data_IF_637263100983
#
_entry.id   IF_637263100983
#
_cell.length_a   1.000
_cell.length_b   1.000
_cell.length_c   1.000
_cell.angle_alpha   90.00
_cell.angle_beta   90.00
_cell.angle_gamma   90.00
#
_symmetry.space_group_name_H-M   'P 1'
#
loop_
_entity.id
_entity.type
_entity.pdbx_description
1 polymer ?
#
# COMPACT_ATOMS: atom_id res chain seq x y z
N UNK A 1 -27.30 40.50 58.49
CA UNK A 1 -26.18 40.77 57.59
C UNK A 1 -24.71 40.03 57.53
N UNK A 2 -24.57 39.24 58.36
CA UNK A 2 -23.47 37.83 59.14
C UNK A 2 -24.01 36.53 58.53
N UNK A 3 -24.74 36.14 58.13
CA UNK A 3 -25.27 34.87 57.33
C UNK A 3 -25.16 34.79 55.69
N UNK A 4 -25.29 35.53 55.51
CA UNK A 4 -25.37 35.49 53.96
C UNK A 4 -23.30 35.80 53.96
N UNK A 5 -22.95 36.57 54.20
CA UNK A 5 -21.26 36.37 54.00
C UNK A 5 -20.46 35.05 54.43
N UNK A 6 -20.92 34.24 55.46
CA UNK A 6 -20.44 33.38 55.47
C UNK A 6 -20.61 31.76 54.41
N UNK A 7 -22.08 32.07 53.61
CA UNK A 7 -22.34 31.02 52.69
C UNK A 7 -21.65 31.59 51.73
N UNK A 8 -21.51 32.45 51.42
CA UNK A 8 -20.76 32.80 50.08
C UNK A 8 -19.41 32.52 50.16
N UNK A 9 -18.78 32.57 51.22
CA UNK A 9 -16.65 32.65 51.64
C UNK A 9 -16.94 31.25 52.16
N UNK A 10 -17.59 30.17 52.27
CA UNK A 10 -17.72 28.97 52.26
C UNK A 10 -18.12 27.73 50.42
N UNK A 11 -18.92 28.93 49.97
CA UNK A 11 -19.04 28.43 48.35
C UNK A 11 -17.98 28.92 47.62
N UNK A 12 -17.03 30.14 47.50
CA UNK A 12 -15.71 30.18 47.54
C UNK A 12 -14.75 29.51 47.84
N UNK A 13 -14.52 29.30 48.87
CA UNK A 13 -13.64 28.10 49.25
C UNK A 13 -13.97 26.71 48.78
N UNK A 14 -15.18 26.41 48.78
CA UNK A 14 -15.08 25.11 47.90
C UNK A 14 -14.98 24.89 46.46
N UNK A 15 -15.55 26.38 46.18
CA UNK A 15 -14.77 26.39 44.42
C UNK A 15 -13.21 26.14 44.58
N UNK A 16 -12.61 27.17 44.87
CA UNK A 16 -11.20 27.09 44.85
C UNK A 16 -10.52 25.85 45.61
N UNK A 17 -10.99 25.26 47.19
CA UNK A 17 -10.42 24.01 46.57
C UNK A 17 -10.94 23.00 46.13
N UNK A 18 -11.93 22.51 45.00
CA UNK A 18 -12.37 22.10 44.27
C UNK A 18 -11.65 21.96 43.27
N UNK A 19 -11.45 23.28 42.50
CA UNK A 19 -10.69 23.54 41.15
C UNK A 19 -9.06 23.20 41.36
N UNK A 20 -8.68 23.58 43.00
CA UNK A 20 -6.84 22.64 43.12
C UNK A 20 -6.93 21.45 43.44
N UNK A 21 -7.79 20.84 43.70
CA UNK A 21 -7.99 19.44 44.01
C UNK A 21 -8.14 18.78 42.16
N UNK A 22 -9.39 19.14 41.65
CA UNK A 22 -9.42 18.95 40.13
C UNK A 22 -8.30 19.15 39.40
N UNK A 23 -7.54 20.71 39.26
CA UNK A 23 -5.82 20.44 38.91
C UNK A 23 -5.10 19.28 39.37
N UNK A 24 -4.98 19.38 40.33
CA UNK A 24 -4.42 17.88 40.99
C UNK A 24 -4.37 16.65 40.43
N UNK A 25 -5.47 16.46 40.38
CA UNK A 25 -6.75 15.03 39.70
C UNK A 25 -6.51 14.95 38.60
N UNK A 26 -6.38 15.99 37.51
CA UNK A 26 -6.03 16.48 36.22
C UNK A 26 -4.44 16.27 35.75
N UNK A 27 -3.32 16.59 36.87
CA UNK A 27 -1.88 15.86 36.69
C UNK A 27 -1.97 14.75 37.14
N UNK A 28 -2.42 14.12 35.88
CA UNK A 28 -1.74 12.39 36.13
C UNK A 28 -0.47 12.58 35.40
N UNK A 29 0.60 13.10 36.21
CA UNK A 29 2.63 12.97 36.01
C UNK A 29 1.92 11.38 35.72
N UNK A 30 1.89 10.80 34.32
CA UNK A 30 2.06 9.39 33.90
C UNK A 30 3.19 9.84 34.08
N UNK A 31 4.53 9.10 34.83
CA UNK A 31 5.74 9.02 34.71
C UNK A 31 5.66 7.60 33.31
N UNK A 32 5.19 8.27 32.72
CA UNK A 32 5.16 7.45 30.99
C UNK A 32 6.44 6.41 31.04
N UNK A 33 6.55 5.24 31.25
CA UNK A 33 8.11 4.83 31.63
C UNK A 33 8.33 4.76 29.70
N UNK A 34 9.94 4.96 29.75
CA UNK A 34 10.18 5.03 28.16
C UNK A 34 9.52 3.95 27.10
N UNK A 35 9.04 4.12 26.34
CA UNK A 35 7.95 2.97 25.21
C UNK A 35 6.77 2.09 26.07
N UNK A 36 5.95 3.00 27.13
CA UNK A 36 4.95 3.09 27.13
C UNK A 36 3.75 4.05 26.78
N UNK A 37 3.86 4.59 25.42
CA UNK A 37 3.29 5.30 24.63
C UNK A 37 2.32 5.33 23.47
N UNK A 38 1.86 6.14 22.49
CA UNK A 38 1.51 5.53 21.40
C UNK A 38 2.67 5.62 20.33
N UNK A 39 3.48 6.43 20.61
CA UNK A 39 4.92 6.72 19.87
C UNK A 39 6.34 6.66 20.67
N UNK A 40 6.65 4.79 20.57
CA UNK A 40 7.84 4.41 20.95
C UNK A 40 8.51 4.81 20.59
N UNK A 41 9.04 5.35 19.65
CA UNK A 41 10.47 6.17 19.33
C UNK A 41 10.68 7.49 19.80
N UNK A 42 11.65 7.96 20.75
CA UNK A 42 11.59 8.92 20.95
C UNK A 42 11.71 10.21 20.26
N UNK A 43 11.52 11.57 20.13
CA UNK A 43 11.20 12.17 19.34
C UNK A 43 10.54 12.45 17.88
N UNK A 44 9.97 11.06 18.04
CA UNK A 44 8.53 11.34 16.84
C UNK A 44 7.64 12.73 17.54
N UNK A 45 6.89 12.97 16.52
CA UNK A 45 5.91 13.97 16.84
C UNK A 45 4.58 13.65 16.29
N UNK A 46 4.61 12.05 16.13
CA UNK A 46 3.61 11.79 15.72
C UNK A 46 2.47 12.49 14.43
N UNK A 47 1.86 11.71 13.19
CA UNK A 47 0.98 11.67 12.26
C UNK A 47 1.20 13.23 12.00
N UNK A 48 2.27 14.04 12.51
CA UNK A 48 1.91 16.16 12.35
C UNK A 48 2.97 16.28 10.86
N UNK A 49 3.91 15.18 10.64
CA UNK A 49 4.71 15.28 9.26
C UNK A 49 4.30 15.13 8.35
N UNK A 50 3.90 16.02 7.80
CA UNK A 50 3.45 16.26 6.26
C UNK A 50 4.52 15.07 5.33
N UNK A 51 5.73 15.25 5.61
CA UNK A 51 6.73 15.24 4.37
C UNK A 51 7.97 13.87 4.77
N UNK A 52 7.90 13.38 6.17
CA UNK A 52 8.77 12.93 7.32
C UNK A 52 10.07 12.80 6.77
N UNK A 53 10.81 12.17 6.72
CA UNK A 53 12.10 12.23 7.05
C UNK A 53 12.37 12.26 5.25
N UNK A 54 11.69 12.62 4.48
CA UNK A 54 12.21 12.30 2.79
C UNK A 54 11.81 13.63 2.29
N UNK A 55 12.84 14.01 1.10
CA UNK A 55 12.11 15.16 0.22
C UNK A 55 11.94 14.34 -1.01
N UNK A 56 10.97 14.77 -1.63
CA UNK A 56 10.68 14.19 -3.26
C UNK A 56 11.41 14.41 -4.14
N UNK A 57 11.66 13.48 -4.94
CA UNK A 57 12.83 13.47 -6.41
C UNK A 57 11.64 14.24 -7.85
N UNK A 58 11.64 15.37 -7.68
CA UNK A 58 11.08 15.93 -8.94
C UNK A 58 11.25 15.32 -10.17
N UNK A 59 10.17 15.32 -10.48
CA UNK A 59 10.38 14.89 -12.29
C UNK A 59 10.78 13.47 -12.84
N UNK A 60 10.98 12.49 -11.71
CA UNK A 60 10.96 11.04 -11.88
C UNK A 60 9.98 10.06 -10.60
N UNK A 61 9.27 9.83 -12.02
CA UNK A 61 9.94 8.63 -13.17
C UNK A 61 9.79 9.81 -14.32
N UNK A 62 10.51 10.14 -15.51
CA UNK A 62 9.72 10.28 -16.99
C UNK A 62 8.62 9.69 -17.30
N UNK A 63 7.66 10.69 -17.68
CA UNK A 63 6.54 10.37 -18.09
C UNK A 63 6.46 9.12 -19.70
N UNK A 64 5.86 8.40 -19.90
CA UNK A 64 5.85 7.85 -20.81
C UNK A 64 5.97 8.42 -22.35
N UNK A 65 5.28 9.99 -22.45
CA UNK A 65 5.40 10.72 -23.17
C UNK A 65 6.72 10.85 -24.03
N UNK A 66 7.24 10.85 -22.82
CA UNK A 66 9.23 10.80 -23.78
C UNK A 66 9.43 9.88 -24.30
N UNK A 67 8.98 8.57 -24.80
CA UNK A 67 9.17 7.67 -25.75
C UNK A 67 9.00 8.20 -26.78
N UNK A 68 9.57 7.65 -28.24
CA UNK A 68 8.98 8.42 -29.31
C UNK A 68 8.07 7.69 -29.88
N UNK A 69 6.81 7.85 -30.55
CA UNK A 69 5.53 7.72 -30.49
C UNK A 69 4.75 7.57 -30.11
N UNK A 70 4.69 7.84 -28.23
CA UNK A 70 4.10 8.23 -27.50
C UNK A 70 3.73 9.65 -26.64
N UNK A 71 4.03 10.66 -27.64
CA UNK A 71 3.77 12.30 -27.19
C UNK A 71 2.24 12.47 -26.64
N UNK A 72 1.52 11.94 -27.55
CA UNK A 72 0.19 11.46 -27.30
C UNK A 72 -0.03 10.91 -25.51
N UNK A 73 0.27 10.15 -25.45
CA UNK A 73 -0.09 9.26 -24.30
C UNK A 73 0.29 9.73 -22.79
N UNK A 74 0.01 9.80 -21.70
CA UNK A 74 0.84 9.88 -20.06
C UNK A 74 0.09 7.96 -19.38
N UNK A 75 1.13 8.03 -18.69
CA UNK A 75 0.30 6.27 -17.75
C UNK A 75 -0.73 6.50 -16.92
N UNK A 76 -1.34 5.24 -17.38
CA UNK A 76 -2.65 4.95 -16.57
C UNK A 76 -2.25 5.10 -15.49
N UNK A 77 -3.43 4.13 -14.82
CA UNK A 77 -3.27 3.98 -12.96
C UNK A 77 -1.92 3.07 -12.81
N UNK A 78 -1.27 4.29 -11.75
CA UNK A 78 -0.12 3.42 -11.07
C UNK A 78 -0.44 2.42 -9.89
N UNK A 79 -0.11 1.15 -10.70
CA UNK A 79 -0.64 0.11 -9.35
C UNK A 79 0.31 -0.30 -8.76
N UNK A 80 1.58 -0.73 -8.92
CA UNK A 80 3.04 -0.86 -8.38
C UNK A 80 4.18 -0.39 -8.56
N UNK A 81 5.39 -0.61 -7.56
CA UNK A 81 6.35 -0.45 -7.88
C UNK A 81 7.13 -0.96 -6.79
N UNK A 82 8.09 -1.64 -7.84
CA UNK A 82 8.89 -2.32 -7.26
C UNK A 82 10.43 -1.60 -7.51
N UNK A 83 11.62 -1.74 -6.00
CA UNK A 83 13.12 -1.16 -6.52
C UNK A 83 13.68 -2.09 -6.38
N UNK A 84 14.53 -3.30 -7.59
CA UNK A 84 15.32 -3.88 -7.35
C UNK A 84 16.74 -3.31 -6.76
N UNK A 85 16.76 -2.16 -7.60
CA UNK A 85 18.29 -0.85 -6.75
C UNK A 85 17.77 0.29 -7.86
N UNK A 86 18.78 1.22 -7.34
CA UNK A 86 17.85 2.80 -7.37
C UNK A 86 18.74 2.86 -9.21
N UNK A 87 19.39 2.03 -9.53
CA UNK A 87 19.13 1.69 -11.33
C UNK A 87 18.02 0.91 -12.09
N UNK A 88 16.73 0.10 -11.18
CA UNK A 88 16.52 -0.57 -11.73
C UNK A 88 14.90 -0.98 -11.09
N UNK A 89 14.15 0.04 -11.22
CA UNK A 89 12.75 -0.16 -10.80
C UNK A 89 11.78 0.02 -11.47
N UNK A 90 11.38 -1.25 -11.34
CA UNK A 90 9.72 -1.94 -11.77
C UNK A 90 8.93 -1.29 -11.76
N UNK A 91 8.31 -0.91 -13.12
CA UNK A 91 6.79 0.11 -12.18
C UNK A 91 5.38 -0.38 -13.17
N UNK A 92 4.53 -0.78 -12.31
CA UNK A 92 3.16 -1.59 -13.00
C UNK A 92 2.17 -0.19 -13.06
N UNK A 93 1.57 -0.09 -14.79
CA UNK A 93 0.49 0.34 -14.91
C UNK A 93 -0.61 -0.50 -15.59
N UNK A 94 -1.54 0.61 -15.44
CA UNK A 94 -3.05 0.19 -15.55
C UNK A 94 -3.08 0.60 -17.85
N UNK A 95 -2.06 0.28 -18.23
CA UNK A 95 -1.93 1.12 -19.88
C UNK A 95 -1.46 2.53 -19.66
N UNK A 96 -1.56 2.87 -20.69
CA UNK A 96 -1.91 4.47 -21.18
C UNK A 96 -3.26 4.95 -21.19
N UNK A 97 -3.13 6.24 -20.93
CA UNK A 97 -4.27 7.48 -21.32
C UNK A 97 -4.26 8.54 -21.73
N UNK A 98 -4.46 9.29 -22.61
CA UNK A 98 -4.48 10.60 -23.33
C UNK A 98 -3.80 11.44 -22.79
N UNK A 99 -3.03 11.81 -23.07
CA UNK A 99 -2.09 12.89 -22.25
C UNK A 99 -3.03 14.34 -22.61
N UNK A 100 -3.86 14.34 -21.87
CA UNK A 100 -4.43 15.99 -21.68
C UNK A 100 -4.32 16.51 -20.88
N UNK A 101 -4.17 17.94 -21.05
CA UNK A 101 -3.82 19.04 -19.85
C UNK A 101 -5.31 18.86 -18.94
N UNK A 102 -4.46 18.45 -17.34
CA UNK A 102 -5.74 18.68 -16.69
C UNK A 102 -5.39 20.46 -16.36
N UNK A 103 -6.67 20.47 -15.90
CA UNK A 103 -7.07 21.72 -15.88
C UNK A 103 -6.56 22.74 -14.38
N UNK A 104 -6.09 23.34 -13.94
CA UNK A 104 -5.52 24.02 -12.87
C UNK A 104 -6.65 24.02 -11.59
N UNK A 105 -6.18 23.42 -10.80
CA UNK A 105 -6.68 23.33 -9.06
C UNK A 105 -7.22 24.77 -9.22
N UNK A 106 -8.06 24.88 -8.15
CA UNK A 106 -8.36 25.82 -7.89
C UNK A 106 -9.38 25.96 -6.10
N UNK A 107 -8.97 26.70 -5.47
CA UNK A 107 -9.50 26.88 -3.88
C UNK A 107 -11.14 27.27 -4.23
N UNK A 108 -12.20 26.59 -3.46
CA UNK A 108 -13.13 27.05 -3.44
C UNK A 108 -13.37 27.48 -2.27
N UNK A 109 -13.70 28.83 -2.29
CA UNK A 109 -13.71 29.89 -0.73
C UNK A 109 -14.58 28.96 0.09
N UNK A 110 -16.06 28.82 -0.10
CA UNK A 110 -17.19 27.89 0.72
C UNK A 110 -16.56 26.98 1.50
N UNK A 111 -15.67 26.51 0.89
CA UNK A 111 -15.32 24.80 1.45
C UNK A 111 -13.69 25.14 2.47
N UNK A 112 -13.88 26.21 2.24
CA UNK A 112 -12.19 26.33 2.75
C UNK A 112 -10.73 26.26 2.23
N UNK A 113 -9.91 26.41 2.63
CA UNK A 113 -8.36 26.63 1.81
C UNK A 113 -7.88 24.93 1.65
N UNK A 114 -8.93 23.99 2.16
CA UNK A 114 -8.27 22.49 2.30
C UNK A 114 -8.89 21.59 1.16
N UNK A 115 -10.29 22.50 0.55
CA UNK A 115 -10.54 21.72 -0.86
C UNK A 115 -9.97 22.00 -2.24
N UNK A 116 -9.61 21.62 -2.98
CA UNK A 116 -9.30 22.34 -3.86
C UNK A 116 -9.71 21.63 -5.35
N UNK A 117 -10.11 22.60 -6.59
CA UNK A 117 -10.70 22.02 -8.01
C UNK A 117 -9.40 21.34 -9.12
N UNK A 118 -9.43 20.59 -9.87
CA UNK A 118 -11.05 19.53 -9.78
C UNK A 118 -10.55 18.81 -8.63
N UNK A 119 -11.77 17.93 -8.21
CA UNK A 119 -11.84 16.93 -7.29
C UNK A 119 -11.96 15.73 -7.58
N UNK A 120 -10.49 14.34 -7.59
CA UNK A 120 -10.71 13.65 -8.06
C UNK A 120 -10.94 13.20 -9.13
N UNK A 121 -11.86 12.76 -9.60
CA UNK A 121 -12.48 11.92 -11.10
C UNK A 121 -12.27 12.57 -11.85
N UNK A 122 -10.79 12.82 -12.52
CA UNK A 122 -10.37 13.55 -14.20
C UNK A 122 -11.09 12.28 -14.92
N UNK A 123 -11.50 11.99 -15.82
CA UNK A 123 -12.04 10.86 -16.53
C UNK A 123 -10.71 10.10 -17.04
N UNK A 124 -9.73 11.01 -17.63
CA UNK A 124 -8.60 10.80 -18.12
C UNK A 124 -7.27 9.95 -17.18
N UNK A 125 -8.11 10.00 -15.99
CA UNK A 125 -6.79 9.50 -14.87
C UNK A 125 -8.02 8.83 -13.38
N UNK A 126 -9.05 8.18 -14.41
CA UNK A 126 -10.16 7.28 -13.62
C UNK A 126 -8.72 5.81 -13.37
N UNK A 127 -8.36 5.36 -12.86
CA UNK A 127 -7.89 3.73 -12.42
C UNK A 127 -8.91 2.50 -13.42
N UNK A 128 -10.30 2.78 -13.33
CA UNK A 128 -11.28 2.19 -14.06
C UNK A 128 -11.36 2.29 -15.26
N UNK A 129 -10.61 3.21 -16.07
CA UNK A 129 -10.45 3.46 -18.11
C UNK A 129 -9.50 3.08 -18.29
N UNK A 130 -8.32 2.77 -17.15
CA UNK A 130 -7.08 2.16 -17.67
C UNK A 130 -7.16 0.96 -17.73
N UNK A 131 -8.01 -0.18 -17.26
CA UNK A 131 -8.28 -1.69 -17.53
C UNK A 131 -8.49 -1.62 -18.58
N UNK A 132 -7.74 -2.91 -19.33
CA UNK A 132 -8.40 -3.79 -20.53
C UNK A 132 -9.83 -4.01 -20.32
N UNK A 133 -10.65 -3.56 -21.61
CA UNK A 133 -11.84 -4.05 -22.06
C UNK A 133 -11.96 -5.54 -21.79
N UNK A 134 -13.23 -5.85 -21.38
CA UNK A 134 -13.88 -7.01 -21.16
C UNK A 134 -13.11 -7.57 -20.29
N UNK A 135 -11.93 -7.09 -19.46
CA UNK A 135 -11.41 -7.73 -18.15
C UNK A 135 -12.37 -8.03 -17.08
N UNK A 136 -13.64 -8.10 -16.96
CA UNK A 136 -14.61 -8.75 -16.35
C UNK A 136 -14.65 -8.00 -14.81
N UNK A 137 -15.24 -7.28 -14.29
CA UNK A 137 -15.45 -6.95 -13.01
C UNK A 137 -16.66 -8.54 -12.48
N UNK A 138 -16.18 -9.08 -11.52
CA UNK A 138 -17.14 -9.69 -10.77
C UNK A 138 -18.16 -9.22 -10.12
N UNK A 139 -18.11 -7.64 -9.90
CA UNK A 139 -19.13 -6.72 -9.74
C UNK A 139 -19.15 -6.55 -8.18
N UNK A 140 -18.35 -7.20 -7.40
CA UNK A 140 -18.17 -6.81 -6.20
C UNK A 140 -17.33 -5.79 -5.46
N UNK A 141 -16.18 -5.26 -6.55
CA UNK A 141 -15.46 -4.00 -6.57
C UNK A 141 -15.85 -3.21 -7.47
N UNK A 142 -17.01 -2.41 -6.80
CA UNK A 142 -17.29 -0.50 -7.56
C UNK A 142 -15.78 -0.28 -8.59
N UNK A 143 -14.37 -0.10 -8.16
CA UNK A 143 -13.05 0.01 -8.87
C UNK A 143 -12.78 -0.91 -10.09
N UNK A 144 -13.58 -1.94 -10.29
CA UNK A 144 -13.81 -2.50 -11.25
C UNK A 144 -13.95 -1.85 -12.61
N UNK A 145 -14.52 -0.34 -12.72
CA UNK A 145 -14.90 0.28 -13.79
C UNK A 145 -15.80 -0.17 -15.07
N UNK A 146 -14.97 -1.64 -15.10
CA UNK A 146 -14.68 -2.34 -16.56
C UNK A 146 -16.06 -2.06 -17.44
N UNK A 147 -17.03 -2.47 -16.26
CA UNK A 147 -18.61 -2.71 -16.79
C UNK A 147 -19.32 -1.14 -17.54
N UNK A 148 -18.59 -0.19 -16.69
CA UNK A 148 -19.11 1.39 -17.10
C UNK A 148 -17.60 1.95 -18.53
N UNK A 149 -16.71 0.95 -18.63
CA UNK A 149 -16.14 1.55 -19.58
C UNK A 149 -16.78 1.88 -21.21
N UNK A 150 -16.50 2.71 -21.50
CA UNK A 150 -17.38 2.40 -23.01
C UNK A 150 -16.05 3.92 -23.82
N UNK A 151 -15.01 4.11 -23.69
CA UNK A 151 -13.93 4.41 -24.01
C UNK A 151 -13.17 3.65 -25.66
N UNK A 152 -12.96 4.00 -26.65
CA UNK A 152 -12.36 3.30 -27.74
C UNK A 152 -11.35 2.65 -27.15
N UNK A 153 -10.80 2.02 -27.47
CA UNK A 153 -9.03 1.58 -27.06
C UNK A 153 -8.16 1.74 -28.33
N UNK A 154 -7.01 2.26 -27.99
CA UNK A 154 -6.43 3.51 -28.63
C UNK A 154 -6.54 4.41 -29.47
N UNK A 155 -7.65 4.86 -28.54
CA UNK A 155 -8.23 6.30 -28.80
C UNK A 155 -8.22 7.17 -26.89
N UNK A 156 -9.10 6.13 -26.41
CA UNK A 156 -9.16 6.66 -25.05
C UNK A 156 -8.28 6.00 -24.16
N UNK A 157 -8.09 4.97 -24.17
CA UNK A 157 -6.65 4.11 -23.60
C UNK A 157 -5.43 3.28 -24.79
N UNK A 158 -4.75 3.15 -24.44
CA UNK A 158 -3.80 2.11 -24.90
C UNK A 158 -3.36 1.04 -23.98
N UNK A 159 -3.41 -0.62 -24.30
CA UNK A 159 -3.05 -1.40 -23.31
C UNK A 159 -1.58 -1.75 -23.59
N UNK A 160 -0.99 -0.57 -23.34
CA UNK A 160 0.85 -1.24 -23.90
C UNK A 160 1.73 -0.72 -22.40
N UNK A 161 2.98 -0.71 -22.22
CA UNK A 161 3.52 -0.64 -21.44
C UNK A 161 3.46 -0.78 -20.32
N UNK A 162 2.04 -1.86 -19.62
CA UNK A 162 1.95 -2.05 -18.19
C UNK A 162 2.89 -2.35 -17.72
N UNK A 163 4.11 -3.47 -17.79
CA UNK A 163 4.98 -3.38 -17.22
C UNK A 163 6.41 -2.39 -18.12
N UNK A 164 6.72 -1.69 -17.04
CA UNK A 164 8.48 -0.94 -17.51
C UNK A 164 9.58 -1.42 -16.22
N UNK A 165 10.56 -0.65 -17.03
CA UNK A 165 11.77 -0.37 -15.99
C UNK A 165 12.44 0.82 -16.13
N UNK A 166 12.57 1.54 -15.12
CA UNK A 166 13.42 2.90 -15.48
C UNK A 166 14.33 2.90 -14.45
N UNK A 167 15.21 4.16 -14.51
CA UNK A 167 17.12 4.10 -13.64
C UNK A 167 16.84 4.97 -12.67
N UNK A 168 18.05 5.49 -11.95
CA UNK A 168 18.01 6.14 -11.18
C UNK A 168 17.18 7.44 -11.44
N UNK A 169 17.67 7.89 -12.66
CA UNK A 169 17.21 9.51 -13.39
C UNK A 169 15.78 9.86 -13.82
N UNK A 170 15.25 8.41 -14.13
CA UNK A 170 13.96 8.51 -14.16
C UNK A 170 13.38 8.19 -15.19
N UNK A 171 14.77 7.73 -16.89
CA UNK A 171 14.43 6.88 -17.94
C UNK A 171 14.15 5.70 -18.17
N UNK A 172 12.76 5.79 -19.00
CA UNK A 172 12.30 4.52 -19.40
C UNK A 172 13.50 3.23 -20.01
N UNK A 173 14.26 2.36 -19.34
CA UNK A 173 15.39 1.42 -19.75
C UNK A 173 14.81 0.14 -20.05
N UNK A 174 13.86 -0.36 -20.00
CA UNK A 174 13.11 -1.59 -20.32
C UNK A 174 11.73 -1.34 -20.54
N UNK A 175 11.02 -2.13 -21.36
CA UNK A 175 9.70 -2.25 -21.79
C UNK A 175 9.48 -3.08 -22.34
N UNK A 176 8.57 -4.08 -21.04
CA UNK A 176 8.28 -5.63 -21.10
C UNK A 176 6.52 -5.67 -21.93
N UNK A 177 6.28 -4.78 -23.32
CA UNK A 177 5.44 -4.80 -24.00
C UNK A 177 4.76 -6.30 -24.59
N UNK A 178 5.80 -6.89 -24.43
CA UNK A 178 5.22 -8.41 -25.06
C UNK A 178 4.53 -9.34 -24.19
N UNK A 179 4.35 -8.65 -23.03
CA UNK A 179 3.66 -9.38 -22.48
C UNK A 179 2.23 -8.84 -21.76
N UNK A 180 2.14 -7.52 -22.47
CA UNK A 180 0.79 -6.66 -22.05
C UNK A 180 -0.33 -7.52 -22.73
N UNK A 181 -0.31 -8.32 -24.05
CA UNK A 181 -1.59 -9.10 -24.09
C UNK A 181 -1.56 -10.41 -23.20
N UNK A 182 -0.60 -10.80 -22.04
CA UNK A 182 -1.13 -11.91 -21.15
C UNK A 182 -1.80 -11.02 -19.85
N UNK A 183 -1.74 -9.71 -19.83
CA UNK A 183 -2.34 -8.99 -18.57
C UNK A 183 -3.49 -8.23 -18.85
N UNK A 184 -4.17 -8.32 -17.48
CA UNK A 184 -5.77 -7.69 -17.54
C UNK A 184 -5.86 -6.89 -16.97
N UNK A 185 -5.65 -7.09 -15.47
CA UNK A 185 -5.50 -5.67 -14.34
C UNK A 185 -3.95 -6.17 -13.88
N UNK A 186 -2.77 -5.60 -14.17
CA UNK A 186 -1.98 -5.86 -13.58
C UNK A 186 -1.80 -5.45 -11.97
N UNK A 187 -1.20 -5.82 -11.17
CA UNK A 187 -1.62 -5.81 -9.77
C UNK A 187 -0.59 -5.06 -8.80
N UNK A 188 0.20 -6.39 -9.05
CA UNK A 188 1.69 -6.42 -7.89
C UNK A 188 3.03 -6.61 -8.64
N UNK A 189 3.71 -6.20 -8.68
CA UNK A 189 5.34 -6.55 -9.03
C UNK A 189 5.98 -6.77 -7.95
N UNK A 190 7.09 -7.95 -7.70
CA UNK A 190 7.84 -8.01 -6.97
C UNK A 190 8.56 -9.08 -7.39
N UNK A 191 9.92 -9.16 -6.61
CA UNK A 191 11.17 -10.38 -6.47
C UNK A 191 11.40 -10.72 -5.43
N UNK A 192 11.51 -12.50 -5.15
CA UNK A 192 11.52 -13.26 -4.08
C UNK A 192 12.81 -12.66 -3.60
N UNK A 193 13.01 -12.48 -2.17
CA UNK A 193 14.51 -11.78 -1.71
C UNK A 193 15.58 -12.84 -1.64
N UNK A 194 15.02 -14.37 -1.78
CA UNK A 194 15.66 -15.62 -1.40
C UNK A 194 15.99 -16.12 -2.47
N UNK A 195 15.43 -15.37 -4.01
CA UNK A 195 15.98 -16.19 -5.24
C UNK A 195 17.20 -15.73 -5.74
N UNK A 196 18.12 -16.27 -6.01
CA UNK A 196 19.44 -16.13 -6.61
C UNK A 196 19.28 -15.94 -8.24
N UNK A 197 18.12 -16.29 -9.04
CA UNK A 197 17.91 -16.02 -9.89
C UNK A 197 17.34 -14.80 -10.00
N UNK A 198 16.92 -14.19 -9.24
CA UNK A 198 16.13 -13.06 -9.02
C UNK A 198 14.94 -12.89 -10.57
N UNK A 199 13.97 -13.46 -10.32
CA UNK A 199 13.18 -13.83 -10.58
C UNK A 199 11.99 -12.33 -10.63
N UNK A 200 11.19 -11.92 -11.58
CA UNK A 200 10.57 -10.94 -11.92
C UNK A 200 8.71 -12.01 -11.43
N UNK A 201 8.06 -11.59 -10.38
CA UNK A 201 6.66 -11.59 -10.21
C UNK A 201 5.67 -11.04 -10.48
N UNK A 202 4.60 -11.29 -10.89
CA UNK A 202 3.78 -10.09 -11.68
C UNK A 202 2.39 -11.25 -11.22
N UNK A 203 1.58 -9.89 -10.37
CA UNK A 203 -0.08 -10.86 -10.00
C UNK A 203 -0.89 -9.71 -10.64
N UNK A 204 -1.70 -10.69 -11.57
CA UNK A 204 -3.16 -9.84 -12.14
C UNK A 204 -4.30 -10.57 -11.80
N UNK A 205 -4.69 -9.73 -11.15
CA UNK A 205 -5.89 -9.77 -10.69
C UNK A 205 -6.89 -10.50 -11.06
N UNK A 206 -7.41 -9.92 -11.77
CA UNK A 206 -8.33 -10.47 -13.51
C UNK A 206 -8.00 -11.51 -14.07
N UNK A 207 -6.64 -11.62 -14.30
CA UNK A 207 -6.43 -13.14 -14.58
C UNK A 207 -6.20 -14.36 -13.75
N UNK A 208 -6.34 -14.05 -12.47
CA UNK A 208 -6.27 -14.78 -11.18
C UNK A 208 -5.52 -15.82 -11.13
N UNK A 209 -4.14 -15.16 -11.66
CA UNK A 209 -3.05 -15.78 -11.92
C UNK A 209 -1.97 -14.73 -11.59
N UNK A 210 -0.90 -15.64 -11.19
CA UNK A 210 0.58 -14.88 -10.76
C UNK A 210 1.71 -15.42 -11.94
N UNK A 211 2.21 -14.89 -12.47
CA UNK A 211 3.39 -14.75 -13.65
C UNK A 211 4.59 -14.56 -12.60
N UNK A 212 5.49 -15.47 -13.39
CA UNK A 212 7.20 -15.73 -12.55
C UNK A 212 7.76 -15.48 -14.33
N UNK A 213 9.02 -14.39 -14.42
CA UNK A 213 9.39 -14.05 -15.17
C UNK A 213 10.64 -14.15 -15.11
N UNK A 214 11.79 -14.71 -16.12
CA UNK A 214 13.47 -14.60 -16.10
C UNK A 214 13.46 -12.91 -15.80
N UNK A 215 15.13 -12.90 -15.28
CA UNK A 215 14.95 -11.50 -14.51
C UNK A 215 15.15 -11.00 -15.47
N UNK A 216 15.83 -10.97 -17.02
CA UNK A 216 15.55 -9.80 -18.02
C UNK A 216 14.48 -9.67 -18.88
N UNK A 217 13.37 -10.46 -18.34
CA UNK A 217 11.94 -10.43 -18.83
C UNK A 217 11.75 -11.45 -20.33
N UNK A 218 12.63 -11.86 -20.86
CA UNK A 218 12.30 -12.35 -21.68
C UNK A 218 11.46 -13.96 -21.98
N UNK A 219 11.23 -14.66 -21.05
CA UNK A 219 10.72 -16.07 -20.53
C UNK A 219 9.73 -15.62 -19.45
N UNK A 220 8.70 -16.58 -19.87
CA UNK A 220 7.42 -17.06 -18.75
C UNK A 220 7.88 -18.18 -18.18
N UNK A 221 8.87 -18.23 -16.87
CA UNK A 221 9.36 -19.18 -16.38
C UNK A 221 7.86 -19.90 -15.80
N UNK A 222 7.02 -19.31 -15.39
CA UNK A 222 6.31 -20.22 -14.73
C UNK A 222 4.85 -19.47 -14.32
N UNK A 223 3.84 -19.86 -14.48
CA UNK A 223 2.37 -19.62 -14.14
C UNK A 223 1.85 -20.24 -13.04
N UNK A 224 1.10 -19.45 -11.81
CA UNK A 224 0.76 -20.05 -10.77
C UNK A 224 -1.11 -19.58 -10.99
N UNK A 225 -1.77 -20.52 -10.70
CA UNK A 225 -3.24 -20.72 -11.18
C UNK A 225 -3.94 -20.46 -12.44
N UNK A 226 -4.84 -20.60 -12.84
CA UNK A 226 -5.23 -21.37 -14.11
C UNK A 226 -6.07 -19.91 -14.85
N UNK A 227 -5.38 -19.16 -15.72
CA UNK A 227 -5.94 -18.03 -15.85
C UNK A 227 -7.16 -17.35 -16.09
N UNK A 228 -8.08 -16.57 -16.16
CA UNK A 228 -9.01 -16.11 -16.79
C UNK A 228 -10.15 -17.31 -15.68
N UNK A 229 -9.67 -18.34 -15.17
CA UNK A 229 -10.82 -19.37 -14.01
C UNK A 229 -10.46 -19.28 -12.86
N UNK A 230 -11.91 -18.41 -11.78
CA UNK A 230 -11.23 -17.85 -10.46
C UNK A 230 -11.97 -19.22 -10.01
N UNK A 231 -11.25 -19.60 -8.70
CA UNK A 231 -12.09 -20.57 -7.83
C UNK A 231 -10.98 -20.56 -6.45
N UNK A 232 -10.87 -21.62 -5.39
CA UNK A 232 -10.15 -21.24 -4.29
C UNK A 232 -9.71 -22.84 -4.04
N UNK A 233 -8.82 -23.51 -4.81
CA UNK A 233 -8.10 -24.42 -4.95
C UNK A 233 -6.65 -24.46 -4.77
N UNK A 234 -6.27 -25.19 -4.99
CA UNK A 234 -4.41 -25.68 -5.46
C UNK A 234 -4.04 -25.23 -6.76
N UNK A 235 -4.86 -24.95 -7.33
CA UNK A 235 -4.89 -24.44 -8.85
C UNK A 235 -5.36 -22.99 -9.70
N UNK A 236 -6.66 -22.52 -8.53
CA UNK A 236 -7.31 -21.62 -8.67
C UNK A 236 -7.22 -20.37 -7.67
N UNK A 237 -7.15 -19.09 -8.11
CA UNK A 237 -7.23 -18.09 -7.59
C UNK A 237 -8.49 -17.19 -7.62
N UNK A 238 -9.05 -16.29 -6.40
CA UNK A 238 -9.94 -15.48 -6.87
C UNK A 238 -9.59 -14.17 -6.64
N UNK A 239 -9.07 -13.71 -7.11
CA UNK A 239 -8.31 -12.25 -7.54
C UNK A 239 -7.18 -12.36 -6.43
N UNK A 240 -6.28 -12.79 -6.72
CA UNK A 240 -5.09 -12.22 -5.83
C UNK A 240 -4.64 -10.96 -5.81
N UNK A 241 -4.22 -10.59 -4.85
CA UNK A 241 -3.34 -9.51 -4.52
C UNK A 241 -1.39 -9.40 -4.21
N UNK A 242 -1.50 -9.53 -3.19
CA UNK A 242 0.11 -9.34 -2.80
C UNK A 242 0.99 -10.65 -2.69
N UNK A 243 1.89 -10.89 -2.86
CA UNK A 243 2.92 -12.08 -2.25
C UNK A 243 3.98 -11.62 -0.98
N UNK A 244 4.01 -12.91 -0.53
CA UNK A 244 5.57 -12.80 0.65
C UNK A 244 6.30 -13.86 0.57
N UNK A 245 7.06 -14.12 0.94
CA UNK A 245 8.31 -15.13 0.96
C UNK A 245 9.02 -15.32 1.89
N UNK A 246 9.01 -16.56 2.69
CA UNK A 246 9.79 -17.23 3.81
C UNK A 246 11.51 -17.53 3.19
N UNK A 247 12.42 -17.44 3.74
CA UNK A 247 13.76 -17.46 3.82
C UNK A 247 14.51 -18.95 2.75
N UNK A 248 13.85 -19.85 3.00
CA UNK A 248 13.30 -21.16 2.23
C UNK A 248 12.34 -20.98 0.59
N UNK A 249 12.02 -19.35 -0.20
CA UNK A 249 11.17 -19.42 -0.54
C UNK A 249 9.83 -20.01 -0.72
N UNK A 250 9.47 -20.29 0.51
CA UNK A 250 7.95 -20.74 0.47
C UNK A 250 7.32 -19.53 -0.04
N UNK A 251 6.28 -19.37 -0.55
CA UNK A 251 5.21 -18.33 -0.94
C UNK A 251 3.92 -18.34 -0.37
N UNK A 252 3.91 -16.97 0.21
CA UNK A 252 2.11 -16.70 0.30
C UNK A 252 1.66 -16.07 -0.25
N UNK A 253 0.14 -16.48 -0.91
CA UNK A 253 -0.37 -15.24 -1.75
C UNK A 253 -1.60 -14.73 -1.16
N UNK A 254 -1.99 -13.72 -1.20
CA UNK A 254 -3.07 -12.84 -0.24
C UNK A 254 -4.23 -13.02 -1.84
N UNK A 255 -4.87 -14.29 -1.55
CA UNK A 255 -6.15 -14.31 -2.64
C UNK A 255 -7.39 -13.84 -1.92
N UNK A 256 -7.28 -12.79 -2.28
CA UNK A 256 -8.49 -11.73 -1.45
C UNK A 256 -9.28 -10.68 -2.26
N UNK A 257 -9.14 -10.07 -3.45
CA UNK A 257 -10.61 -9.17 -3.54
C UNK A 257 -11.97 -9.99 -2.93
N UNK A 258 -11.83 -11.25 -4.09
CA UNK A 258 -12.85 -12.14 -3.73
C UNK A 258 -12.72 -13.18 -3.26
N UNK A 259 -11.05 -13.49 -2.97
CA UNK A 259 -11.18 -15.53 -2.24
C UNK A 259 -10.74 -15.41 -1.09
N UNK A 260 -10.96 -14.43 -0.26
CA UNK A 260 -11.06 -14.24 1.25
C UNK A 260 -10.08 -15.36 1.82
N UNK A 261 -8.48 -15.79 1.05
CA UNK A 261 -8.15 -17.11 2.21
C UNK A 261 -6.47 -16.49 1.63
N UNK A 262 -5.39 -16.94 2.26
CA UNK A 262 -4.05 -16.75 2.20
C UNK A 262 -3.63 -18.30 1.43
N UNK A 263 -3.06 -18.13 0.58
CA UNK A 263 -2.58 -19.40 0.07
C UNK A 263 -0.77 -19.71 -0.03
N UNK A 264 -0.40 -20.89 0.09
CA UNK A 264 0.72 -21.25 0.33
C UNK A 264 1.44 -22.34 -0.61
N UNK A 265 2.53 -21.83 -1.42
CA UNK A 265 2.88 -22.65 -2.05
C UNK A 265 4.34 -23.54 -1.94
N UNK A 266 5.35 -24.04 -2.01
CA UNK A 266 6.49 -24.03 -1.87
C UNK A 266 7.13 -23.66 -3.05
N UNK A 267 8.99 -23.60 -2.93
CA UNK A 267 9.81 -22.86 -4.06
C UNK A 267 9.27 -23.33 -5.33
N UNK A 268 9.15 -23.98 -5.38
CA UNK A 268 8.95 -24.62 -7.10
C UNK A 268 7.00 -24.30 -7.54
N UNK A 269 6.24 -23.60 -6.48
CA UNK A 269 5.01 -23.34 -6.99
C UNK A 269 4.20 -24.31 -6.66
N UNK A 270 4.27 -25.21 -5.82
CA UNK A 270 3.55 -26.39 -5.85
C UNK A 270 2.31 -26.48 -4.83
N UNK A 271 1.36 -26.05 -4.55
CA UNK A 271 0.20 -25.61 -3.28
C UNK A 271 0.86 -26.28 -2.27
N UNK A 272 0.94 -26.25 -1.39
CA UNK A 272 0.79 -27.05 0.07
C UNK A 272 -0.40 -26.83 1.06
N UNK A 273 -1.08 -25.59 1.20
CA UNK A 273 -1.89 -25.51 2.21
C UNK A 273 -2.90 -24.19 1.82
N UNK A 274 -3.82 -23.95 2.38
CA UNK A 274 -4.46 -22.64 2.37
C UNK A 274 -5.14 -22.28 3.93
N UNK A 275 -5.66 -21.48 4.37
CA UNK A 275 -6.42 -20.76 5.17
C UNK A 275 -7.39 -19.24 5.30
N UNK A 276 -8.28 -19.61 6.06
CA UNK A 276 -9.27 -18.27 5.84
C UNK A 276 -10.95 -18.95 5.49
N UNK A 277 -11.50 -17.84 5.74
CA UNK A 277 -12.90 -18.09 5.15
C UNK A 277 -13.67 -16.78 5.40
N UNK A 278 -14.46 -16.86 4.35
CA UNK A 278 -15.34 -15.30 4.21
C UNK A 278 -16.20 -15.53 5.33
N UNK A 279 -15.69 -13.84 5.68
CA UNK A 279 -16.33 -13.52 7.19
C UNK A 279 -17.47 -12.50 6.45
N UNK A 280 -18.37 -11.97 7.54
CA UNK A 280 -19.58 -10.90 7.49
C UNK A 280 -18.97 -9.23 7.67
N UNK A 281 -19.24 -8.59 6.44
CA UNK A 281 -18.57 -7.45 6.83
C UNK A 281 -19.93 -6.56 7.26
N UNK A 282 -19.36 -5.20 7.86
CA UNK A 282 -18.50 -4.68 7.48
C UNK A 282 -17.29 -5.11 8.75
N UNK A 283 -17.33 -6.04 9.84
CA UNK A 283 -16.35 -6.25 10.56
C UNK A 283 -16.78 -7.40 11.65
N UNK A 284 -16.40 -8.21 10.72
CA UNK A 284 -16.21 -9.49 11.22
C UNK A 284 -15.08 -10.22 12.71
N UNK A 285 -15.39 -10.50 13.92
CA UNK A 285 -13.98 -10.46 14.68
C UNK A 285 -14.02 -11.85 14.88
N UNK A 286 -14.26 -12.72 14.25
CA UNK A 286 -14.32 -14.14 14.19
C UNK A 286 -12.20 -14.38 13.85
N UNK A 287 -11.90 -14.56 14.51
CA UNK A 287 -10.17 -15.12 13.70
C UNK A 287 -10.67 -15.57 12.53
N UNK A 288 -9.20 -15.78 11.52
CA UNK A 288 -9.29 -16.47 10.39
C UNK A 288 -10.43 -16.12 9.27
N UNK A 289 -11.55 -15.12 9.45
CA UNK A 289 -12.54 -15.06 9.15
C UNK A 289 -12.11 -13.82 8.05
N UNK A 290 -12.23 -13.45 6.59
CA UNK A 290 -11.80 -12.12 5.87
C UNK A 290 -12.70 -11.87 5.17
N UNK A 291 -12.46 -10.04 5.23
CA UNK A 291 -13.29 -9.60 4.12
C UNK A 291 -12.57 -8.68 3.24
N UNK A 292 -11.60 -9.17 2.28
CA UNK A 292 -11.20 -7.95 1.00
C UNK A 292 -9.43 -8.74 1.81
N UNK A 293 -9.07 -9.85 1.72
CA UNK A 293 -7.24 -9.91 1.83
C UNK A 293 -6.42 -9.92 0.99
N UNK A 294 -5.86 -8.02 1.46
CA UNK A 294 -5.19 -7.55 0.40
C UNK A 294 -3.91 -7.63 0.81
N UNK A 295 -3.37 -7.16 1.88
CA UNK A 295 -1.65 -6.98 1.87
C UNK A 295 -1.47 -8.45 2.78
N UNK A 296 0.02 -8.65 2.44
CA UNK A 296 0.83 -9.68 2.74
C UNK A 296 1.72 -9.72 3.73
N UNK A 297 2.60 -9.76 4.65
CA UNK A 297 3.75 -9.69 5.20
C UNK A 297 4.83 -10.62 5.50
N UNK A 298 6.30 -11.08 6.04
CA UNK A 298 6.12 -12.65 6.83
C UNK A 298 7.41 -11.55 6.95
N UNK A 299 7.69 -12.12 8.66
CA UNK A 299 9.03 -11.77 9.37
C UNK A 299 9.42 -13.26 9.17
N UNK A 300 10.92 -13.06 8.93
CA UNK A 300 11.86 -14.04 8.47
C UNK A 300 12.61 -14.86 9.36
N UNK A 301 12.25 -14.54 10.75
CA UNK A 301 13.17 -14.81 12.32
C UNK A 301 12.24 -15.45 12.35
N UNK A 302 10.86 -15.41 12.87
CA UNK A 302 9.84 -15.86 13.52
C UNK A 302 8.78 -16.36 12.96
N UNK A 303 8.91 -16.56 11.39
CA UNK A 303 8.20 -16.92 10.62
C UNK A 303 6.51 -16.46 10.87
N UNK A 304 5.87 -15.67 11.07
CA UNK A 304 4.79 -14.99 11.44
C UNK A 304 4.53 -14.58 9.94
N UNK A 305 2.97 -15.05 9.62
CA UNK A 305 2.32 -14.29 8.45
C UNK A 305 1.46 -12.95 8.63
N UNK A 306 1.85 -12.27 8.62
CA UNK A 306 1.02 -10.68 8.67
C UNK A 306 0.02 -10.48 7.33
N UNK A 307 -1.27 -10.73 7.83
CA UNK A 307 -2.51 -10.56 6.40
C UNK A 307 -3.41 -9.31 6.98
N UNK A 308 -3.17 -8.51 5.78
CA UNK A 308 -4.24 -7.26 5.79
C UNK A 308 -5.45 -7.78 5.57
N UNK A 309 -6.45 -7.65 6.91
CA UNK A 309 -8.18 -8.29 6.45
C UNK A 309 -8.58 -6.91 6.73
N UNK A 310 -8.15 -6.31 5.46
CA UNK A 310 -8.67 -4.77 4.86
C UNK A 310 -10.07 -4.85 5.42
N UNK A 311 -10.76 -4.96 4.66
CA UNK A 311 -12.44 -4.79 4.25
C UNK A 311 -12.97 -4.99 6.20
N UNK A 312 -12.10 -5.55 7.11
CA UNK A 312 -12.18 -6.11 8.50
C UNK A 312 -11.58 -4.64 9.12
N UNK A 313 -10.84 -4.09 7.89
CA UNK A 313 -9.85 -2.84 9.14
C UNK A 313 -8.85 -3.24 10.45
N UNK A 314 -8.12 -4.80 10.18
CA UNK A 314 -6.89 -5.38 11.16
C UNK A 314 -6.26 -6.06 10.40
N UNK A 315 -5.38 -6.20 11.20
CA UNK A 315 -4.02 -6.86 10.77
C UNK A 315 -4.12 -8.40 11.59
N UNK A 316 -4.32 -9.60 10.95
CA UNK A 316 -4.01 -10.78 11.58
C UNK A 316 -2.82 -12.10 11.12
N UNK A 317 -2.73 -12.47 12.43
CA UNK A 317 -1.34 -12.83 12.15
C UNK A 317 -1.38 -14.06 12.10
N UNK A 318 -0.56 -15.22 12.01
CA UNK A 318 -0.54 -16.41 11.76
C UNK A 318 1.22 -16.88 11.86
N UNK A 319 0.71 -18.18 12.17
CA UNK A 319 2.19 -19.33 11.84
C UNK A 319 2.05 -19.32 10.60
N UNK A 320 3.29 -19.69 10.01
CA UNK A 320 3.73 -19.97 8.28
C UNK A 320 2.26 -21.43 8.00
N UNK A 321 1.81 -21.93 8.91
CA UNK A 321 1.10 -23.06 9.01
C UNK A 321 -0.32 -22.91 8.86
N UNK A 322 -0.63 -21.72 8.98
CA UNK A 322 -2.43 -21.12 9.09
C UNK A 322 -2.61 -20.71 10.73
N UNK A 323 -2.09 -21.26 12.00
CA UNK A 323 -2.48 -21.13 13.00
C UNK A 323 -2.41 -19.89 13.71
N UNK A 324 -4.02 -18.89 13.76
CA UNK A 324 -3.97 -17.84 14.15
C UNK A 324 -3.40 -18.02 14.97
N UNK A 325 -2.73 -16.48 15.73
CA UNK A 325 -1.61 -16.14 16.54
C UNK A 325 -2.37 -14.98 17.51
N UNK A 326 -2.89 -14.07 16.97
CA UNK A 326 -3.02 -12.16 17.35
C UNK A 326 -3.62 -11.32 16.12
N UNK A 327 -4.33 -10.29 16.59
CA UNK A 327 -4.53 -9.09 15.62
C UNK A 327 -4.30 -8.11 16.13
N UNK A 328 -4.62 -6.88 15.66
CA UNK A 328 -4.45 -5.69 16.05
C UNK A 328 -5.94 -5.01 15.08
N UNK A 329 -6.87 -3.82 15.15
CA UNK A 329 -7.29 -3.26 14.49
C UNK A 329 -6.10 -1.54 13.73
N UNK A 330 -6.74 -1.52 12.54
CA UNK A 330 -5.69 -0.32 12.14
C UNK A 330 -6.44 0.97 12.30
N UNK A 331 -7.72 1.06 13.22
CA UNK A 331 -8.53 1.86 13.38
C UNK A 331 -9.75 1.79 12.77
N UNK A 332 -10.89 2.57 12.73
CA UNK A 332 -11.86 2.91 12.23
C UNK A 332 -11.90 3.88 10.78
N UNK A 333 -13.18 3.80 10.25
CA UNK A 333 -12.83 4.93 9.07
C UNK A 333 -12.81 6.23 9.61
N UNK A 334 -11.55 6.63 8.21
CA UNK A 334 -11.78 6.56 6.58
C UNK A 334 -10.25 5.55 6.75
N UNK A 335 -9.76 4.70 7.76
CA UNK A 335 -8.39 3.89 7.68
C UNK A 335 -9.04 3.20 6.46
N UNK A 336 -8.02 2.92 5.58
CA UNK A 336 -7.73 2.10 4.55
C UNK A 336 -6.59 1.36 3.89
N UNK A 337 -5.74 0.42 4.71
CA UNK A 337 -4.47 -0.36 4.61
C UNK A 337 -4.60 -0.40 3.05
N UNK A 338 -3.57 -0.71 2.38
CA UNK A 338 -3.68 -1.42 1.34
C UNK A 338 -2.37 -2.51 1.36
N UNK A 339 -0.88 -1.97 1.04
CA UNK A 339 -0.05 -2.55 1.31
C UNK A 339 0.73 -2.77 2.59
N UNK A 340 1.06 -3.68 3.06
CA UNK A 340 2.32 -4.03 4.43
C UNK A 340 2.88 -4.40 4.14
N UNK A 341 3.98 -4.27 4.43
CA UNK A 341 5.56 -4.20 4.38
C UNK A 341 6.66 -5.01 5.60
N UNK A 342 7.37 -6.05 5.49
CA UNK A 342 8.15 -5.92 6.29
C UNK A 342 9.53 -5.43 6.51
N UNK A 343 10.07 -4.44 7.03
CA UNK A 343 11.39 -4.15 6.99
C UNK A 343 12.76 -5.34 6.94
N UNK A 344 13.59 -4.71 7.62
CA UNK A 344 15.24 -5.67 7.81
C UNK A 344 15.21 -4.84 8.90
N UNK A 345 14.54 -3.76 9.45
CA UNK A 345 14.56 -3.49 10.80
C UNK A 345 13.52 -4.27 11.35
N UNK A 346 12.35 -5.33 11.18
CA UNK A 346 11.66 -6.20 11.80
C UNK A 346 10.72 -5.04 12.05
N UNK A 347 10.08 -4.04 11.31
CA UNK A 347 9.26 -3.68 11.80
C UNK A 347 8.09 -3.69 10.70
N UNK A 348 6.89 -3.70 11.21
CA UNK A 348 5.60 -3.29 9.91
C UNK A 348 5.22 -2.23 9.36
N UNK A 349 6.02 -1.65 8.33
CA UNK A 349 5.25 -1.02 7.26
C UNK A 349 4.11 -0.88 6.69
N UNK A 350 3.04 0.28 6.94
CA UNK A 350 1.83 -0.04 5.68
C UNK A 350 1.34 1.72 5.69
N UNK A 351 1.07 1.91 4.24
CA UNK A 351 0.14 2.57 3.46
C UNK A 351 -1.26 2.97 4.29
N UNK A 352 -1.42 3.76 4.61
CA UNK A 352 -2.95 3.81 4.88
C UNK A 352 -3.53 5.05 4.06
N UNK A 353 -4.15 4.30 2.99
CA UNK A 353 -4.97 5.26 1.63
C UNK A 353 -6.18 6.31 2.22
N UNK A 354 -6.66 5.69 3.54
CA UNK A 354 -7.84 6.73 3.50
C UNK A 354 -7.12 8.23 4.40
N UNK A 355 -6.20 7.81 5.32
CA UNK A 355 -5.85 9.09 5.88
C UNK A 355 -4.18 9.68 5.53
N UNK A 356 -3.99 8.87 4.10
CA UNK A 356 -2.75 9.15 3.45
C UNK A 356 -1.53 9.20 4.39
N UNK A 357 -1.10 8.36 4.90
CA UNK A 357 0.10 7.76 5.75
C UNK A 357 0.73 6.93 5.76
N UNK A 358 2.28 7.17 5.83
CA UNK A 358 3.06 5.78 5.99
C UNK A 358 2.90 5.33 7.64
N UNK A 359 2.62 4.47 7.98
CA UNK A 359 2.22 4.08 9.29
C UNK A 359 3.34 2.92 9.41
N UNK A 360 4.02 3.07 10.79
CA UNK A 360 4.69 1.95 11.43
C UNK A 360 4.43 0.93 12.78
N UNK A 361 4.77 0.11 12.39
CA UNK A 361 4.10 -0.32 13.64
C UNK A 361 5.04 -1.79 14.11
N UNK A 362 5.57 -2.56 15.74
CA UNK A 362 6.55 -3.58 15.72
C UNK A 362 5.13 -4.30 15.51
N UNK A 363 6.01 -6.00 15.83
CA UNK A 363 5.33 -7.01 15.58
C UNK A 363 4.25 -7.23 16.44
N UNK A 364 4.13 -6.58 17.35
CA UNK A 364 2.89 -7.04 18.57
C UNK A 364 1.64 -6.10 17.95
N UNK A 365 1.86 -5.44 16.90
CA UNK A 365 1.07 -4.04 16.47
C UNK A 365 0.60 -2.72 16.93
N UNK A 366 1.89 -2.42 18.17
CA UNK A 366 1.76 -1.06 18.49
C UNK A 366 2.19 -0.24 17.42
N UNK A 367 1.82 0.82 17.37
CA UNK A 367 1.94 1.86 16.08
C UNK A 367 2.98 2.61 17.21
N UNK A 368 4.21 2.57 15.82
CA UNK A 368 5.48 3.66 16.56
C UNK A 368 5.67 5.05 16.00
N UNK A 369 5.09 5.04 14.17
CA UNK A 369 5.19 6.18 14.13
C UNK A 369 4.20 6.66 12.94
N UNK A 370 4.13 7.37 12.37
CA UNK A 370 3.40 8.32 10.72
C UNK A 370 3.79 9.16 9.98
N UNK A 371 3.97 9.21 8.92
CA UNK A 371 4.18 10.81 8.26
C UNK A 371 3.20 10.66 6.81
N UNK A 372 2.72 11.81 6.43
CA UNK A 372 2.14 11.67 5.04
C UNK A 372 1.51 12.74 4.77
N UNK A 373 0.68 12.92 3.63
CA UNK A 373 0.07 13.84 3.56
C UNK A 373 -1.31 13.85 2.23
N UNK A 374 -2.25 14.08 2.58
CA UNK A 374 -3.38 14.36 0.99
C UNK A 374 -2.66 15.56 0.39
N UNK A 375 -2.58 14.88 -0.79
CA UNK A 375 -2.50 16.15 -2.26
C UNK A 375 -2.04 15.57 -3.77
N UNK A 376 -2.17 16.23 -4.78
CA UNK A 376 -1.28 16.04 -5.98
C UNK A 376 -0.15 16.60 -6.18
N UNK A 377 0.16 17.59 -5.42
CA UNK A 377 1.36 18.22 -5.63
C UNK A 377 2.75 17.27 -4.89
N UNK A 378 3.75 17.04 -5.56
CA UNK A 378 5.01 16.64 -5.46
C UNK A 378 5.33 16.53 -4.07
N UNK A 379 5.07 14.99 -3.45
CA UNK A 379 5.75 14.41 -2.02
C UNK A 379 4.50 14.39 -0.96
N UNK A 380 3.11 14.98 -1.61
CA UNK A 380 1.61 14.79 -1.55
C UNK A 380 1.05 13.19 -1.91
N UNK A 381 0.76 12.19 -0.95
CA UNK A 381 -0.34 11.44 -1.58
C UNK A 381 -1.43 11.00 -1.57
N UNK A 382 -1.55 10.71 -3.00
CA UNK A 382 -3.24 10.35 -3.51
C UNK A 382 -3.57 9.16 -4.10
N UNK A 383 -4.17 8.02 -3.39
CA UNK A 383 -4.45 7.08 -3.61
C UNK A 383 -3.14 5.94 -3.94
N UNK A 384 -2.23 6.08 -2.75
CA UNK A 384 -1.28 5.23 -3.18
C UNK A 384 -1.64 3.57 -2.95
N UNK A 385 -1.00 2.71 -3.63
CA UNK A 385 -1.56 1.52 -3.60
C UNK A 385 -0.60 0.68 -3.14
N UNK A 386 0.73 1.11 -3.78
CA UNK A 386 2.36 0.31 -3.39
C UNK A 386 3.20 0.81 -3.31
N UNK A 387 4.21 0.25 -2.75
CA UNK A 387 5.49 1.23 -2.18
C UNK A 387 6.75 0.24 -2.27
N UNK A 388 7.68 0.38 -2.82
CA UNK A 388 9.07 -0.04 -2.06
C UNK A 388 10.10 0.97 -1.88
N UNK A 389 11.27 0.53 -1.08
CA UNK A 389 12.63 1.09 -0.54
C UNK A 389 13.84 0.13 -1.23
N UNK A 390 14.46 0.92 -1.92
CA UNK A 390 16.22 0.44 -2.31
C UNK A 390 17.22 0.12 -1.47
N UNK A 391 18.45 -0.05 -1.80
CA UNK A 391 19.28 -0.38 -0.85
C UNK A 391 20.20 0.91 -0.28
N UNK A 392 19.77 1.93 -1.37
CA UNK A 392 20.41 3.36 -1.00
C UNK A 392 19.15 4.31 0.47
N UNK A 393 17.56 3.40 0.54
CA UNK A 393 17.04 3.98 1.04
C UNK A 393 15.98 4.85 0.62
N UNK A 394 15.81 4.91 -0.80
CA UNK A 394 15.22 5.71 -1.39
C UNK A 394 13.73 5.08 -1.00
N UNK A 395 12.76 5.55 -1.26
CA UNK A 395 10.88 5.53 -1.35
C UNK A 395 10.30 5.49 -2.20
N UNK A 396 9.89 4.76 -2.89
CA UNK A 396 9.20 4.46 -3.95
C UNK A 396 7.79 4.05 -3.73
N UNK A 397 6.75 5.53 -4.40
CA UNK A 397 4.94 4.83 -4.90
C UNK A 397 4.46 5.02 -5.84
N UNK A 398 3.66 4.17 -5.84
CA UNK A 398 2.94 4.01 -6.98
C UNK A 398 1.32 4.57 -6.46
N UNK A 399 0.38 5.27 -7.60
CA UNK A 399 -0.50 5.94 -6.95
C UNK A 399 -1.54 5.53 -8.41
N UNK A 400 -2.80 4.86 -7.52
CA UNK A 400 -3.77 4.68 -8.21
C UNK A 400 -4.53 5.82 -8.94
N UNK A 401 -4.87 6.46 -8.18
CA UNK A 401 -5.83 7.50 -8.20
C UNK A 401 -5.07 8.48 -9.60
N UNK A 402 -4.03 8.74 -9.31
CA UNK A 402 -3.64 9.98 -10.10
C UNK A 402 -2.65 9.28 -11.15
N UNK A 403 -2.49 7.65 -11.38
CA UNK A 403 -1.79 7.83 -12.60
C UNK A 403 -0.08 8.04 -12.33
N UNK A 404 0.26 8.51 -10.77
CA UNK A 404 2.05 8.90 -10.31
C UNK A 404 2.74 8.06 -10.15
N UNK A 405 3.90 7.79 -10.35
CA UNK A 405 4.77 7.62 -9.45
C UNK A 405 5.51 8.18 -9.11
N UNK A 406 6.04 8.48 -7.49
CA UNK A 406 7.00 9.31 -6.93
C UNK A 406 8.53 8.48 -6.66
N UNK A 407 9.75 9.44 -6.31
CA UNK A 407 10.52 8.87 -5.51
C UNK A 407 10.44 10.06 -4.52
N UNK A 408 11.10 9.60 -3.71
CA UNK A 408 11.75 10.12 -2.67
C UNK A 408 12.74 9.77 -2.05
N UNK A 409 14.11 10.46 -1.49
CA UNK A 409 15.15 10.12 -0.92
C UNK A 409 15.37 10.60 0.89
N UNK A 410 16.10 10.12 1.43
CA UNK A 410 16.03 10.30 2.78
C UNK A 410 17.17 11.69 2.98
N UNK A 411 16.17 12.69 3.68
CA UNK A 411 16.85 14.12 3.73
C UNK A 411 18.53 13.57 4.55
N UNK A 412 19.47 14.30 4.14
CA UNK A 412 20.73 14.77 5.00
C UNK A 412 20.35 14.86 6.34
N UNK A 413 20.75 13.95 7.15
CA UNK A 413 20.85 13.94 8.93
C UNK A 413 19.59 13.42 9.47
N UNK A 414 18.74 12.57 8.36
CA UNK A 414 17.36 12.32 8.61
C UNK A 414 17.41 11.15 9.81
N UNK A 415 16.75 11.10 10.60
CA UNK A 415 16.64 9.64 11.99
C UNK A 415 16.26 8.61 10.90
N UNK A 416 17.25 7.89 11.12
CA UNK A 416 16.89 6.48 10.14
C UNK A 416 15.74 5.78 11.08
N UNK A 417 15.72 5.94 12.20
CA UNK A 417 14.18 5.15 12.96
C UNK A 417 13.22 6.01 12.00
N UNK A 418 12.90 6.87 11.85
CA UNK A 418 11.92 7.01 10.84
C UNK A 418 11.79 6.93 8.92
N UNK A 419 12.98 6.24 8.67
CA UNK A 419 13.16 6.33 7.61
C UNK A 419 12.22 4.59 7.21
N UNK A 420 11.51 4.89 6.17
CA UNK A 420 10.82 3.21 6.13
C UNK A 420 12.27 2.28 5.95
N UNK A 421 12.10 0.98 6.31
CA UNK A 421 13.35 0.02 6.56
C UNK A 421 13.59 -0.24 5.33
N UNK A 422 14.84 -0.23 5.04
CA UNK A 422 15.37 -1.28 3.77
C UNK A 422 14.54 -2.60 3.43
N UNK A 423 14.57 -3.55 2.67
CA UNK A 423 14.67 -4.62 2.09
C UNK A 423 15.59 -5.79 2.70
N UNK A 424 14.95 -6.50 3.23
CA UNK A 424 15.84 -8.55 3.26
C UNK A 424 15.92 -8.48 2.05
N UNK A 425 17.37 -8.26 1.43
CA UNK A 425 18.54 -8.58 0.60
C UNK A 425 19.36 -10.08 1.17
N UNK A 426 18.67 -11.44 0.78
CA UNK A 426 19.59 -12.28 1.73
C UNK A 426 20.02 -13.28 0.56
N UNK A 427 19.33 -12.93 -0.75
CA UNK A 427 20.17 -13.57 -1.93
C UNK A 427 21.04 -12.91 -3.20
N UNK A 428 21.07 -11.28 -2.56
CA UNK A 428 22.12 -10.51 -3.59
C UNK A 428 22.71 -10.26 -2.36
N UNK A 429 23.69 -10.18 -1.90
CA UNK A 429 25.16 -9.92 -1.48
C UNK A 429 26.37 -9.56 -2.58
#
# INVERSE_FOLDING_TARGET
>A
MGKRLGTILSIVVMFVVGFLVGNRLMRVEGKEKPGAGFAAIPGATGGQDPFGPYEVVKGWPKDISTLPGNEKWTWGAGQSVYAESPNRVFLVFRGELPNIKRPETRLIPDFGPSLQFPIGRLPWRDATVAALPGAGGTGQDPADGMKLWKGTLGVDAKWEHCLTVVDANGNIVEQWTQWDKIMKRPHYVAINPYDPEKHVWLVDDHMHAIYKFSHDGKELVQTIGTPTVSGADGSHFNRPTFLAWLPDSTLFVADGYNGTRVAKFDKDGKFLLDWGKKGTPPNDQRPSYFNNVHGIAVDPQTRHVFVNDRGNHRIQVFDDNGKYLYEWSMGQEPSDIHLIYMGADRNLWAFDRGTSKMLKYDLEGHFLYSWGTWGDFPGGFWGVHGFSVDQEGNFYVAEVDTGRVQKFRPRVGANPAFVVSKPVYSAWK
#
